data_IF_276052903869
#
_entry.id   IF_276052903869
#
_cell.length_a   1.000
_cell.length_b   1.000
_cell.length_c   1.000
_cell.angle_alpha   90.00
_cell.angle_beta   90.00
_cell.angle_gamma   90.00
#
_symmetry.space_group_name_H-M   'P 1'
#
loop_
_entity.id
_entity.type
_entity.pdbx_description
1 polymer ?
#
# COMPACT_ATOMS: atom_id res chain seq x y z
N UNK A 1 -3.80 -9.37 -16.67
CA UNK A 1 -3.84 -8.56 -15.22
C UNK A 1 -4.87 -7.72 -15.02
N UNK A 2 -5.69 -8.01 -14.06
CA UNK A 2 -7.56 -7.37 -13.79
C UNK A 2 -6.89 -6.30 -12.98
N UNK A 3 -7.73 -5.60 -13.34
CA UNK A 3 -7.77 -3.55 -12.61
C UNK A 3 -7.29 -4.28 -10.63
N UNK A 4 -8.06 -4.99 -10.06
CA UNK A 4 -7.68 -5.99 -8.86
C UNK A 4 -6.38 -5.89 -8.56
N UNK A 5 -5.66 -7.16 -9.99
CA UNK A 5 -4.40 -7.27 -9.65
C UNK A 5 -3.40 -6.14 -9.68
N UNK A 6 -3.63 -5.60 -10.71
CA UNK A 6 -2.50 -4.28 -10.29
C UNK A 6 -2.70 -2.81 -9.24
N UNK A 7 -4.09 -2.86 -9.13
CA UNK A 7 -3.76 -2.47 -7.59
C UNK A 7 -3.40 -2.87 -6.17
N UNK A 8 -3.06 -4.26 -6.17
CA UNK A 8 -2.40 -4.99 -5.50
C UNK A 8 -1.28 -4.63 -5.33
N UNK A 9 -0.51 -5.05 -6.58
CA UNK A 9 0.21 -5.23 -6.76
C UNK A 9 1.16 -3.61 -6.66
N UNK A 10 0.47 -2.65 -7.06
CA UNK A 10 0.66 -1.32 -6.67
C UNK A 10 0.83 -1.11 -4.90
N UNK A 11 -0.21 -1.61 -4.61
CA UNK A 11 -0.15 -1.70 -2.80
C UNK A 11 0.84 -1.69 -2.21
N UNK A 12 0.97 -3.27 -2.77
CA UNK A 12 2.52 -4.05 -1.88
C UNK A 12 3.69 -3.06 -2.03
N UNK A 13 3.91 -2.56 -3.73
CA UNK A 13 4.90 -1.93 -3.52
C UNK A 13 5.38 -0.28 -3.18
N UNK A 14 3.94 -0.01 -2.71
CA UNK A 14 4.17 1.48 -1.94
C UNK A 14 4.19 1.39 -0.08
N UNK A 15 3.64 0.16 0.10
CA UNK A 15 3.50 -0.41 1.27
C UNK A 15 5.15 -0.72 1.56
N UNK A 16 5.69 -1.69 0.61
CA UNK A 16 7.23 -1.76 0.64
C UNK A 16 8.07 -0.88 1.02
N UNK A 17 7.87 -0.20 0.16
CA UNK A 17 8.62 1.47 -0.14
C UNK A 17 8.18 2.20 1.35
N UNK A 18 7.51 2.11 1.64
CA UNK A 18 7.15 2.76 3.28
C UNK A 18 7.89 2.65 4.27
N UNK A 19 8.06 1.36 3.97
CA UNK A 19 8.84 0.00 5.33
C UNK A 19 10.63 0.41 4.99
N UNK A 20 11.00 0.10 3.60
CA UNK A 20 12.33 0.06 3.38
C UNK A 20 13.12 1.36 3.41
N UNK A 21 12.00 2.28 3.27
CA UNK A 21 12.69 3.76 2.66
C UNK A 21 12.49 5.20 3.78
N UNK A 22 11.21 4.04 4.61
CA UNK A 22 10.52 5.50 5.43
C UNK A 22 11.58 6.51 6.07
N UNK A 23 12.36 5.73 6.97
CA UNK A 23 13.21 6.96 7.32
C UNK A 23 14.24 7.96 6.84
N UNK A 24 14.59 7.52 5.34
CA UNK A 24 15.22 8.29 4.45
C UNK A 24 14.27 9.45 4.09
N UNK A 25 13.06 9.30 4.00
CA UNK A 25 11.86 10.09 3.72
C UNK A 25 11.50 11.63 5.01
N UNK A 26 11.62 12.78 3.98
CA UNK A 26 11.25 13.35 4.98
C UNK A 26 9.55 13.49 5.29
N UNK A 27 9.22 14.20 6.26
CA UNK A 27 7.93 14.37 6.30
C UNK A 27 6.82 14.73 5.58
N UNK A 28 6.90 15.41 4.42
CA UNK A 28 6.32 15.76 3.37
C UNK A 28 6.17 14.14 2.19
N UNK A 29 7.08 13.84 1.84
CA UNK A 29 7.42 12.63 1.69
C UNK A 29 6.52 11.06 1.89
N UNK A 30 6.63 10.92 3.75
CA UNK A 30 6.07 10.18 4.15
C UNK A 30 4.48 10.55 3.78
N UNK A 31 4.11 11.78 4.31
CA UNK A 31 2.78 12.53 4.17
C UNK A 31 2.14 11.70 2.83
N UNK A 32 2.74 12.03 1.60
CA UNK A 32 2.60 11.80 0.27
C UNK A 32 2.48 10.11 -0.02
N UNK A 33 3.14 9.02 0.35
CA UNK A 33 3.46 7.97 0.45
C UNK A 33 1.84 7.33 1.46
N UNK A 34 1.81 7.86 2.42
CA UNK A 34 0.81 7.47 3.18
C UNK A 34 -0.47 7.56 2.50
N UNK A 35 -0.70 8.65 2.04
CA UNK A 35 -1.94 9.18 1.37
C UNK A 35 -1.85 8.37 0.01
N UNK A 36 -0.89 7.95 -0.73
CA UNK A 36 -0.93 7.29 -1.84
C UNK A 36 -1.27 5.76 -1.97
N UNK A 37 -0.35 4.82 -0.75
CA UNK A 37 -0.97 3.64 -0.03
C UNK A 37 -2.80 3.93 0.37
N UNK A 38 -3.24 4.75 0.68
CA UNK A 38 -4.59 4.94 1.23
C UNK A 38 -5.48 4.92 0.04
N UNK A 39 -5.11 5.69 -1.03
CA UNK A 39 -5.81 5.85 -1.91
C UNK A 39 -5.92 4.60 -2.79
N UNK A 40 -4.79 3.62 -2.87
CA UNK A 40 -4.50 2.76 -3.82
C UNK A 40 -5.21 1.15 -2.79
N UNK A 41 -5.38 1.32 -1.48
CA UNK A 41 -5.85 0.38 -1.11
C UNK A 41 -7.59 0.52 -0.95
N UNK A 42 -8.57 1.85 -0.87
CA UNK A 42 -9.52 2.13 -1.30
C UNK A 42 -9.49 1.74 -3.21
N UNK A 43 -8.75 1.85 -3.72
CA UNK A 43 -8.92 1.57 -5.81
C UNK A 43 -9.27 -0.02 -5.36
N UNK A 44 -8.30 -1.08 -4.44
CA UNK A 44 -8.24 -2.60 -4.62
C UNK A 44 -9.76 -2.86 -3.74
N UNK A 45 -10.46 -2.09 -2.81
CA UNK A 45 -11.69 -2.20 -2.49
C UNK A 45 -12.61 -2.19 -3.39
N UNK A 46 -12.60 -1.34 -4.29
CA UNK A 46 -13.76 -0.46 -4.89
C UNK A 46 -13.57 -1.51 -6.60
N UNK A 47 -12.42 -2.36 -6.45
CA UNK A 47 -12.62 -3.42 -6.96
C UNK A 47 -12.43 -4.95 -7.29
N UNK A 48 -12.79 -5.06 -5.54
CA UNK A 48 -13.49 -6.41 -4.84
C UNK A 48 -12.78 -7.05 -4.09
N UNK A 49 -11.61 -6.25 -3.64
CA UNK A 49 -9.74 -7.39 -3.75
C UNK A 49 -9.93 -6.75 -1.96
N UNK A 50 -11.01 -6.50 -1.43
CA UNK A 50 -10.69 -6.12 -0.12
C UNK A 50 -9.65 -7.00 1.20
N UNK A 51 -10.00 -8.44 1.11
CA UNK A 51 -8.92 -9.26 1.99
C UNK A 51 -7.69 -9.29 1.52
N UNK A 52 -7.52 -8.97 0.17
CA UNK A 52 -6.40 -9.31 -0.18
C UNK A 52 -5.58 -8.23 -0.21
N UNK A 53 -5.84 -6.73 0.05
CA UNK A 53 -5.67 -5.38 0.28
C UNK A 53 -6.02 -5.19 1.76
N UNK A 54 -5.95 -5.96 2.67
CA UNK A 54 -6.13 -5.90 3.97
C UNK A 54 -4.65 -7.28 4.42
N UNK A 55 -4.57 -7.68 3.86
CA UNK A 55 -3.53 -9.03 3.55
C UNK A 55 -2.88 -8.13 3.61
N UNK A 56 -2.02 -7.06 2.74
CA UNK A 56 -1.16 -6.60 2.07
C UNK A 56 -0.86 -5.68 3.29
N UNK A 57 -1.31 -4.71 4.23
CA UNK A 57 -1.24 -3.94 4.85
C UNK A 57 -1.15 -5.10 6.54
N UNK A 58 -1.65 -5.94 6.56
CA UNK A 58 -1.41 -6.51 7.63
C UNK A 58 0.48 -7.30 7.77
N UNK A 59 0.43 -7.77 6.71
CA UNK A 59 1.73 -8.48 6.15
C UNK A 59 2.76 -7.57 6.82
N UNK A 60 2.68 -6.47 6.52
CA UNK A 60 4.09 -5.20 6.70
C UNK A 60 4.16 -4.71 8.05
N UNK A 61 2.98 -4.82 8.88
CA UNK A 61 2.80 -4.88 10.35
C UNK A 61 3.31 -5.43 10.93
N UNK A 62 3.29 -6.96 10.51
CA UNK A 62 4.11 -7.91 11.60
C UNK A 62 5.55 -8.42 11.72
N UNK A 63 6.08 -7.37 10.97
CA UNK A 63 7.34 -7.60 10.53
C UNK A 63 7.76 -6.67 11.01
N UNK A 64 7.67 -5.61 11.50
CA UNK A 64 8.20 -4.29 12.21
C UNK A 64 8.28 -4.61 13.80
#
# INVERSE_FOLDING_TARGET
MTPSEYALARLHRLVRTRREKGDELNEAGLRLLDRAIYSTYCDAVDLGADDEARECLDAEAVTG
#
